data_IF_311470505567
#
_entry.id   IF_311470505567
#
_cell.length_a   1.000
_cell.length_b   1.000
_cell.length_c   1.000
_cell.angle_alpha   90.00
_cell.angle_beta   90.00
_cell.angle_gamma   90.00
#
_symmetry.space_group_name_H-M   'P 1'
#
loop_
_entity.id
_entity.type
_entity.pdbx_description
1 polymer ?
#
# COMPACT_ATOMS: atom_id res chain seq x y z
N UNK A 1 8.43 -4.93 1.60
CA UNK A 1 7.38 -4.61 0.50
C UNK A 1 7.34 -6.26 -0.58
N UNK A 2 6.34 -6.83 -0.38
CA UNK A 2 6.00 -8.35 -1.34
C UNK A 2 5.68 -8.05 -2.23
N UNK A 3 6.55 -8.01 -3.76
CA UNK A 3 5.71 -7.59 -4.86
C UNK A 3 4.74 -8.63 -5.94
N UNK A 4 3.95 -7.82 -6.54
CA UNK A 4 3.30 -8.91 -7.14
C UNK A 4 3.59 -9.04 -8.47
N UNK A 5 3.35 -10.38 -8.95
CA UNK A 5 3.14 -11.59 -9.70
C UNK A 5 3.96 -11.15 -11.04
N UNK A 6 3.80 -9.53 -11.60
CA UNK A 6 3.44 -9.19 -13.13
C UNK A 6 5.03 -8.41 -13.03
N UNK A 7 5.16 -7.78 -12.44
CA UNK A 7 6.40 -6.93 -12.30
C UNK A 7 7.85 -7.53 -12.53
N UNK A 8 8.44 -6.97 -13.38
CA UNK A 8 9.72 -7.61 -13.57
C UNK A 8 10.66 -7.39 -12.40
N UNK A 9 11.19 -8.33 -11.77
CA UNK A 9 11.93 -8.49 -10.62
C UNK A 9 13.02 -7.38 -10.28
N UNK A 10 13.71 -6.58 -11.62
CA UNK A 10 14.29 -5.43 -12.33
C UNK A 10 14.06 -3.86 -11.77
N UNK A 11 12.42 -4.24 -11.97
CA UNK A 11 12.00 -2.81 -11.66
C UNK A 11 11.38 -2.57 -10.34
N UNK A 12 11.44 -1.58 -9.78
CA UNK A 12 11.38 -0.57 -8.43
C UNK A 12 9.73 -1.05 -8.40
N UNK A 13 8.58 -0.81 -7.42
CA UNK A 13 7.34 -0.24 -7.77
C UNK A 13 7.62 1.04 -7.38
N UNK A 14 6.17 1.73 -7.96
CA UNK A 14 6.29 2.70 -8.15
C UNK A 14 4.47 3.18 -7.31
N UNK A 15 4.47 4.36 -6.85
CA UNK A 15 3.33 4.93 -6.23
C UNK A 15 3.27 6.55 -6.86
N UNK A 16 2.38 7.31 -7.22
CA UNK A 16 2.52 8.69 -7.28
C UNK A 16 0.91 8.89 -6.69
N UNK A 17 1.37 10.41 -5.94
CA UNK A 17 0.33 10.95 -5.25
C UNK A 17 -0.19 12.36 -5.74
N UNK A 18 -1.25 12.22 -6.12
CA UNK A 18 -1.74 14.01 -6.94
C UNK A 18 -2.64 14.13 -6.31
N UNK A 19 -2.43 15.86 -5.55
CA UNK A 19 -3.13 16.21 -4.65
C UNK A 19 -3.65 17.72 -5.66
N UNK A 20 -4.32 18.55 -4.95
CA UNK A 20 -4.45 19.87 -4.93
C UNK A 20 -3.73 20.47 -4.49
N UNK A 21 -2.23 20.25 -3.81
CA UNK A 21 -1.42 20.84 -3.14
C UNK A 21 -0.07 20.75 -3.90
N UNK A 22 -0.25 19.53 -4.48
CA UNK A 22 1.13 18.94 -4.97
C UNK A 22 1.52 17.45 -5.15
N UNK A 23 2.39 17.10 -5.43
CA UNK A 23 2.70 15.77 -5.82
C UNK A 23 3.71 15.12 -5.37
N UNK A 24 3.54 13.81 -5.46
CA UNK A 24 4.77 13.06 -4.27
C UNK A 24 4.65 11.51 -5.24
N UNK A 25 6.12 11.37 -6.10
CA UNK A 25 6.31 10.12 -6.41
C UNK A 25 7.24 9.24 -5.64
N UNK A 26 6.91 8.34 -5.32
CA UNK A 26 7.85 7.17 -4.88
C UNK A 26 8.16 5.61 -5.68
N UNK A 27 9.63 5.38 -5.73
CA UNK A 27 9.83 3.99 -6.35
C UNK A 27 11.06 3.15 -5.49
N UNK A 28 11.07 1.93 -5.45
CA UNK A 28 11.93 1.17 -4.45
C UNK A 28 12.62 1.32 -3.30
N UNK A 29 11.40 2.19 -2.58
CA UNK A 29 11.07 2.67 -1.21
C UNK A 29 11.85 3.91 -0.59
N UNK A 30 12.29 4.53 -1.86
CA UNK A 30 12.50 5.80 -1.82
C UNK A 30 11.47 7.25 -2.26
N UNK A 31 11.62 8.10 -1.92
CA UNK A 31 11.28 9.50 -2.28
C UNK A 31 11.99 9.49 -4.20
N UNK A 32 11.49 9.63 -5.30
CA UNK A 32 11.84 10.28 -6.32
C UNK A 32 11.10 11.39 -6.60
N UNK A 33 10.50 12.19 -5.92
CA UNK A 33 9.98 13.55 -6.67
C UNK A 33 9.37 14.21 -5.11
N UNK A 34 9.66 15.28 -4.51
CA UNK A 34 8.76 15.89 -3.50
C UNK A 34 8.24 17.42 -4.26
N UNK A 35 6.66 17.45 -4.76
CA UNK A 35 6.32 18.66 -5.15
C UNK A 35 5.49 19.28 -4.43
N UNK A 36 5.69 19.75 -3.37
CA UNK A 36 4.77 20.43 -2.27
C UNK A 36 5.25 21.57 -1.82
N UNK A 37 4.73 22.82 -2.48
CA UNK A 37 5.19 23.63 -2.06
C UNK A 37 5.48 24.52 -0.26
N UNK A 38 6.40 25.18 -0.28
CA UNK A 38 6.21 25.26 1.75
C UNK A 38 6.23 24.11 2.42
N UNK A 39 6.37 22.77 2.00
CA UNK A 39 6.70 21.61 2.66
C UNK A 39 7.96 20.89 2.57
N UNK A 40 8.83 20.78 3.86
CA UNK A 40 9.97 19.50 3.23
C UNK A 40 9.41 18.44 4.59
N UNK A 41 9.73 17.48 4.31
CA UNK A 41 9.55 16.40 5.42
C UNK A 41 11.12 15.55 5.43
N UNK A 42 11.20 14.92 6.57
CA UNK A 42 12.53 14.55 7.22
C UNK A 42 12.87 13.44 6.31
N UNK A 43 11.62 12.45 6.90
CA UNK A 43 11.76 10.90 6.61
C UNK A 43 10.49 10.45 6.52
N UNK A 44 9.78 10.37 5.19
CA UNK A 44 7.90 9.79 5.17
C UNK A 44 8.05 8.18 5.45
N UNK A 45 9.34 8.05 5.47
CA UNK A 45 9.34 6.18 5.82
C UNK A 45 9.33 5.88 7.21
N UNK A 46 9.59 7.01 7.94
CA UNK A 46 9.67 6.80 9.74
C UNK A 46 8.15 6.57 10.32
N UNK A 47 8.12 5.10 10.61
CA UNK A 47 7.35 4.57 10.96
C UNK A 47 7.35 3.66 12.13
N UNK A 48 6.36 4.39 12.99
CA UNK A 48 6.31 3.91 14.28
C UNK A 48 5.65 2.97 14.73
N UNK A 49 5.76 2.01 13.65
CA UNK A 49 5.27 0.26 14.18
C UNK A 49 6.07 -0.79 13.95
N UNK A 50 5.14 -2.36 13.62
CA UNK A 50 6.25 -3.24 13.88
C UNK A 50 6.99 -3.11 12.10
N UNK A 51 7.93 -3.84 12.20
CA UNK A 51 9.16 -3.62 11.21
C UNK A 51 8.60 -4.20 9.98
N UNK A 52 8.00 -5.32 10.23
CA UNK A 52 7.16 -6.47 9.22
C UNK A 52 6.08 -6.90 10.21
N UNK A 53 4.86 -8.04 9.07
CA UNK A 53 3.63 -8.43 9.74
C UNK A 53 4.10 -9.71 10.53
N UNK A 54 5.45 -10.33 10.29
CA UNK A 54 5.56 -11.31 11.24
C UNK A 54 5.83 -10.68 12.70
N UNK A 55 6.36 -9.35 13.05
CA UNK A 55 6.31 -9.19 13.85
C UNK A 55 5.29 -8.49 14.59
N UNK A 56 4.27 -8.03 14.24
CA UNK A 56 2.93 -7.48 14.23
C UNK A 56 2.27 -8.93 14.64
N UNK A 57 1.85 -9.73 13.99
CA UNK A 57 1.53 -11.12 14.47
C UNK A 57 2.32 -11.69 15.78
N UNK A 58 3.62 -11.90 15.98
CA UNK A 58 4.06 -12.64 17.29
C UNK A 58 3.54 -11.50 18.36
N UNK A 59 3.74 -10.24 17.96
CA UNK A 59 3.68 -9.42 19.46
C UNK A 59 1.98 -9.44 19.73
N UNK A 60 0.79 -9.80 19.00
CA UNK A 60 -0.38 -9.95 19.54
C UNK A 60 -0.79 -11.31 20.06
N UNK A 61 0.14 -12.18 19.37
CA UNK A 61 -0.29 -13.21 19.79
C UNK A 61 0.30 -13.46 21.46
N UNK A 62 1.65 -13.07 21.81
CA UNK A 62 1.91 -13.20 23.12
C UNK A 62 0.88 -11.98 23.99
N UNK A 63 0.52 -10.70 23.60
CA UNK A 63 0.07 -9.64 24.51
C UNK A 63 -1.59 -9.45 24.15
N UNK A 64 -2.15 -9.86 23.21
CA UNK A 64 -3.33 -10.10 22.68
C UNK A 64 -3.64 -8.62 22.35
N UNK A 65 -4.75 -7.99 21.67
CA UNK A 65 -4.96 -6.42 20.95
C UNK A 65 -5.62 -7.04 19.34
N UNK A 66 -5.25 -6.44 18.58
CA UNK A 66 -5.78 -5.96 17.37
C UNK A 66 -4.97 -6.01 16.45
N UNK A 67 -4.41 -6.39 15.30
CA UNK A 67 -3.58 -6.33 14.33
C UNK A 67 -3.66 -4.95 13.36
N UNK A 68 -2.90 -4.62 13.27
CA UNK A 68 -2.32 -3.23 12.50
C UNK A 68 -3.12 -3.24 10.95
N UNK A 69 -3.48 -4.58 10.96
CA UNK A 69 -4.54 -5.07 9.49
C UNK A 69 -5.54 -5.84 9.91
N UNK A 70 -6.72 -5.84 10.19
CA UNK A 70 -7.52 -6.37 10.35
C UNK A 70 -8.28 -7.62 9.42
N UNK A 71 -8.52 -8.72 9.64
CA UNK A 71 -10.00 -9.57 8.64
C UNK A 71 -10.60 -8.14 7.47
N UNK A 72 -11.66 -7.55 8.11
CA UNK A 72 -12.42 -6.68 7.61
C UNK A 72 -11.38 -5.61 6.58
N UNK A 73 -10.30 -5.56 7.43
CA UNK A 73 -9.37 -4.01 6.45
C UNK A 73 -9.53 -4.74 5.11
N UNK A 74 -8.33 -6.45 5.05
CA UNK A 74 -7.70 -6.97 4.39
C UNK A 74 -8.91 -7.65 3.11
N UNK A 75 -10.27 -7.97 3.50
CA UNK A 75 -11.13 -8.63 2.57
C UNK A 75 -11.37 -7.03 1.55
N UNK A 76 -11.42 -5.59 2.09
CA UNK A 76 -11.38 -4.53 1.17
C UNK A 76 -10.53 -5.00 -0.54
N UNK A 77 -8.98 -5.20 0.26
CA UNK A 77 -8.19 -5.44 -1.19
C UNK A 77 -8.63 -6.74 -1.72
N UNK A 78 -8.91 -7.67 -1.25
CA UNK A 78 -9.36 -9.05 -1.88
C UNK A 78 -10.79 -8.84 -2.71
N UNK A 79 -11.50 -7.59 -2.12
CA UNK A 79 -12.57 -7.46 -3.20
C UNK A 79 -12.14 -6.16 -5.03
N UNK A 80 -11.28 -5.41 -3.97
CA UNK A 80 -10.39 -4.54 -5.52
C UNK A 80 -9.93 -5.75 -6.51
N UNK A 81 -9.32 -6.72 -5.89
CA UNK A 81 -8.68 -7.63 -6.83
C UNK A 81 -9.56 -8.47 -7.63
N UNK A 82 -10.60 -9.32 -6.64
CA UNK A 82 -11.63 -9.86 -7.72
C UNK A 82 -12.49 -9.33 -8.23
N UNK A 83 -12.75 -7.77 -8.22
CA UNK A 83 -13.37 -6.51 -9.27
C UNK A 83 -12.49 -6.66 -10.40
N UNK A 84 -11.16 -6.43 -10.00
CA UNK A 84 -10.33 -6.23 -11.37
C UNK A 84 -10.76 -7.56 -12.14
N UNK A 85 -10.39 -8.76 -11.55
CA UNK A 85 -10.87 -9.97 -12.54
C UNK A 85 -12.06 -9.80 -13.15
N UNK A 86 -13.23 -9.99 -12.03
CA UNK A 86 -14.06 -9.64 -13.06
C UNK A 86 -14.48 -8.18 -14.01
N UNK A 87 -14.43 -7.54 -14.29
CA UNK A 87 -14.53 -6.20 -14.86
C UNK A 87 -13.69 -6.92 -15.90
N UNK A 88 -11.87 -7.66 -16.37
CA UNK A 88 -11.34 -7.70 -16.97
C UNK A 88 -12.27 -9.20 -17.98
N UNK A 89 -12.70 -9.91 -17.45
CA UNK A 89 -13.89 -11.36 -17.94
C UNK A 89 -15.20 -10.64 -18.56
N UNK A 90 -15.47 -9.80 -17.68
CA UNK A 90 -17.02 -9.14 -18.42
C UNK A 90 -16.78 -7.74 -19.46
N UNK A 91 -15.72 -7.29 -19.43
CA UNK A 91 -15.26 -6.00 -20.18
C UNK A 91 -16.27 -5.10 -19.59
N UNK A 92 -16.55 -4.53 -17.85
CA UNK A 92 -17.40 -4.09 -17.85
C UNK A 92 -17.42 -3.38 -16.47
N UNK A 93 -17.30 -2.10 -16.11
CA UNK A 93 -16.88 -1.83 -14.60
C UNK A 93 -17.63 -2.46 -13.58
N UNK A 94 -17.10 -2.53 -12.70
CA UNK A 94 -17.55 -3.32 -11.38
C UNK A 94 -18.15 -2.37 -10.17
N UNK A 95 -19.20 -2.38 -9.67
CA UNK A 95 -19.06 -1.73 -8.16
C UNK A 95 -18.98 -2.87 -7.24
N UNK A 96 -17.60 -2.27 -6.02
CA UNK A 96 -17.04 -3.34 -4.87
C UNK A 96 -17.92 -2.37 -3.82
N UNK A 97 -18.27 -3.42 -3.02
CA UNK A 97 -19.51 -3.27 -1.66
C UNK A 97 -18.92 -3.32 -0.60
#
# INVERSE_FOLDING_TARGET
ILGTTTCPTSLPAYVEVHGDKGLVITGGNKIQTWHVPDESIDDPFDYDGPNNVIEDMVQLVRHGGTPRITGEEAKKSLSLILGVYEASRTEQKVTLS
#
